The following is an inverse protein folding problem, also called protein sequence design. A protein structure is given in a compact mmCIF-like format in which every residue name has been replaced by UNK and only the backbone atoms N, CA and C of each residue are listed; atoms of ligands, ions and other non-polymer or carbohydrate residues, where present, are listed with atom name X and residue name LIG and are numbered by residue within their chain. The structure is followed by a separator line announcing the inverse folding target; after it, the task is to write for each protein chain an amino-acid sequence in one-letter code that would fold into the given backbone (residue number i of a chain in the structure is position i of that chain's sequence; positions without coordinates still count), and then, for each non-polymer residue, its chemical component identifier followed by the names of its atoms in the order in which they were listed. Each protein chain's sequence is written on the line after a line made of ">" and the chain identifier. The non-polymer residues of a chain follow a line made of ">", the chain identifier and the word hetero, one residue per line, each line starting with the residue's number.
data_IF_604742995952
#
_entry.id   IF_604742995952
#
_cell.length_a   1.000
_cell.length_b   1.000
_cell.length_c   1.000
_cell.angle_alpha   90.00
_cell.angle_beta   90.00
_cell.angle_gamma   90.00
#
_symmetry.space_group_name_H-M   'P 1'
#
loop_
_entity.id
_entity.type
_entity.pdbx_description
1 polymer ?
#
# COMPACT_ATOMS: atom_id res chain seq x y z
N UNK A 1 21.24 -0.71 -22.31
CA UNK A 1 20.39 0.06 -21.31
C UNK A 1 19.60 0.69 -21.91
N UNK A 2 18.76 0.36 -20.42
CA UNK A 2 17.28 0.60 -20.60
C UNK A 2 16.81 1.09 -19.78
N UNK A 3 16.22 2.51 -19.36
CA UNK A 3 15.92 3.48 -18.87
C UNK A 3 14.21 3.65 -18.88
N UNK A 4 13.49 3.67 -17.75
CA UNK A 4 11.69 3.39 -17.76
C UNK A 4 11.38 4.70 -16.49
N UNK A 5 11.04 5.46 -16.98
CA UNK A 5 10.06 6.16 -15.32
C UNK A 5 8.49 5.70 -15.42
N UNK A 6 8.65 5.22 -14.25
CA UNK A 6 7.44 4.53 -13.61
C UNK A 6 6.57 5.85 -12.77
N UNK A 7 5.34 5.74 -13.09
CA UNK A 7 4.42 6.49 -12.43
C UNK A 7 3.76 5.17 -11.55
N UNK A 8 3.15 5.72 -10.39
CA UNK A 8 2.23 5.21 -9.46
C UNK A 8 1.29 6.06 -8.80
N UNK A 9 0.04 5.72 -8.91
CA UNK A 9 -1.16 6.50 -8.54
C UNK A 9 -2.46 5.38 -7.94
N UNK A 10 -2.10 4.74 -7.50
CA UNK A 10 -3.33 3.77 -7.32
C UNK A 10 -3.87 3.96 -5.80
N UNK A 11 -3.08 4.52 -5.01
CA UNK A 11 -3.89 4.69 -3.37
C UNK A 11 -3.64 6.84 -3.25
N UNK A 12 -3.51 6.37 -1.86
CA UNK A 12 -3.24 7.90 -1.31
C UNK A 12 -1.70 8.64 -1.40
N UNK A 13 -1.27 7.64 -2.18
CA UNK A 13 0.54 8.14 -2.58
C UNK A 13 0.22 8.31 -3.65
N UNK A 14 1.06 9.40 -4.29
CA UNK A 14 1.85 9.44 -5.74
C UNK A 14 3.19 9.27 -5.95
N UNK A 15 3.97 8.66 -6.52
CA UNK A 15 5.24 8.45 -6.71
C UNK A 15 5.62 8.73 -8.27
N UNK A 16 6.82 9.23 -8.59
CA UNK A 16 7.59 8.76 -9.74
C UNK A 16 8.88 8.28 -9.75
N UNK A 17 8.89 7.13 -10.30
CA UNK A 17 10.54 6.47 -10.29
C UNK A 17 11.04 6.51 -11.40
N UNK A 18 12.63 6.28 -11.47
CA UNK A 18 13.40 5.97 -12.68
C UNK A 18 14.22 5.07 -12.51
N UNK A 19 13.87 3.93 -13.06
CA UNK A 19 15.06 2.64 -13.27
C UNK A 19 15.70 2.44 -14.62
N UNK A 20 17.64 2.32 -14.42
CA UNK A 20 18.30 1.77 -15.25
C UNK A 20 19.08 0.76 -15.48
N UNK A 21 18.19 -0.08 -16.04
CA UNK A 21 19.18 -1.75 -15.83
C UNK A 21 19.14 -2.27 -14.45
N UNK A 22 18.13 -2.01 -13.83
CA UNK A 22 18.24 -2.39 -12.27
C UNK A 22 18.59 -1.83 -11.52
N UNK A 23 19.01 -0.34 -11.43
CA UNK A 23 19.47 0.36 -10.60
C UNK A 23 18.37 1.33 -10.57
N UNK A 24 17.99 1.79 -9.03
CA UNK A 24 17.18 3.49 -8.91
C UNK A 24 17.66 4.12 -8.72
N UNK A 25 17.79 5.06 -9.62
CA UNK A 25 18.03 6.54 -10.30
C UNK A 25 17.02 7.65 -9.32
N UNK A 26 16.35 7.32 -9.12
CA UNK A 26 15.37 8.50 -8.65
C UNK A 26 13.65 7.41 -8.01
N UNK A 27 13.38 8.11 -6.46
CA UNK A 27 12.14 7.74 -6.24
C UNK A 27 11.40 8.75 -5.45
N UNK A 28 11.00 9.95 -5.91
CA UNK A 28 10.04 11.17 -5.18
C UNK A 28 8.75 10.33 -5.06
N UNK A 29 8.23 10.83 -4.00
CA UNK A 29 6.49 10.86 -3.71
C UNK A 29 5.76 11.95 -2.72
N UNK A 30 4.96 11.81 -2.83
CA UNK A 30 4.24 12.58 -2.16
C UNK A 30 2.81 11.33 -1.21
N UNK A 31 2.48 12.39 -0.13
CA UNK A 31 1.35 11.26 0.32
C UNK A 31 0.15 12.15 0.92
N UNK A 32 -1.21 11.78 0.28
CA UNK A 32 -2.58 12.38 1.13
C UNK A 32 -2.49 11.94 2.40
N UNK A 33 -2.68 12.73 3.39
CA UNK A 33 -2.84 12.29 4.75
C UNK A 33 -4.26 12.77 5.11
N UNK A 34 -5.36 12.19 5.30
CA UNK A 34 -6.83 12.30 5.29
C UNK A 34 -6.68 13.05 6.36
N UNK A 35 -7.75 13.86 6.84
CA UNK A 35 -8.03 14.79 8.64
C UNK A 35 -8.46 13.83 9.66
N UNK A 36 -7.78 14.06 10.60
CA UNK A 36 -7.96 13.24 11.46
C UNK A 36 -9.10 12.58 12.16
N UNK A 37 -9.69 11.50 12.22
CA UNK A 37 -10.60 10.21 12.38
C UNK A 37 -11.34 10.00 11.11
N UNK A 38 -10.87 10.51 9.75
CA UNK A 38 -11.46 10.00 8.26
C UNK A 38 -10.32 8.95 7.44
N UNK A 39 -10.49 8.72 6.36
CA UNK A 39 -10.56 7.82 5.77
C UNK A 39 -10.27 8.37 4.58
N UNK A 40 -8.93 8.84 3.32
CA UNK A 40 -8.63 9.48 2.08
C UNK A 40 -10.09 8.79 1.29
N UNK A 41 -10.72 9.95 0.64
CA UNK A 41 -11.85 9.64 -0.47
C UNK A 41 -10.88 9.70 -1.96
N UNK A 42 -11.71 9.29 -2.47
CA UNK A 42 -11.21 9.32 -3.87
C UNK A 42 -11.02 10.10 -5.07
N UNK A 43 -12.05 11.22 -4.14
CA UNK A 43 -12.03 12.47 -5.20
C UNK A 43 -10.74 13.24 -4.55
N UNK A 44 -10.81 13.93 -3.20
CA UNK A 44 -9.80 14.47 -2.34
C UNK A 44 -8.16 14.03 -2.84
N UNK A 45 -8.17 12.64 -2.95
CA UNK A 45 -6.72 11.91 -3.49
C UNK A 45 -6.62 12.22 -4.66
N UNK A 46 -7.60 12.19 -5.78
CA UNK A 46 -7.39 12.24 -7.25
C UNK A 46 -6.73 14.14 -7.12
N UNK A 47 -7.23 15.16 -6.50
CA UNK A 47 -7.29 16.47 -6.28
C UNK A 47 -5.53 16.33 -5.53
N UNK A 48 -5.14 15.58 -4.79
CA UNK A 48 -3.88 15.90 -3.99
C UNK A 48 -2.63 15.61 -5.52
N UNK A 49 -3.35 14.21 -5.94
CA UNK A 49 -2.68 13.94 -6.89
C UNK A 49 -2.47 14.73 -8.12
N UNK A 50 -3.33 15.17 -8.86
CA UNK A 50 -3.24 16.60 -9.80
C UNK A 50 -2.32 17.80 -9.43
N UNK A 51 -2.53 17.92 -7.94
CA UNK A 51 -1.52 19.42 -7.72
C UNK A 51 -0.19 18.74 -7.25
N UNK A 52 0.60 17.99 -7.52
CA UNK A 52 1.55 17.32 -7.01
C UNK A 52 2.36 16.15 -7.95
N UNK A 53 1.38 15.54 -8.95
CA UNK A 53 2.27 14.45 -9.88
C UNK A 53 3.44 15.37 -10.67
N UNK A 54 2.98 16.59 -11.35
CA UNK A 54 3.94 17.21 -12.11
C UNK A 54 5.44 17.71 -11.52
N UNK A 55 5.42 18.06 -10.06
CA UNK A 55 6.40 18.78 -9.72
C UNK A 55 7.17 17.68 -9.05
N UNK A 56 6.58 16.05 -8.70
CA UNK A 56 7.29 14.90 -8.50
C UNK A 56 7.88 14.46 -10.26
N UNK A 57 7.22 14.50 -11.45
CA UNK A 57 7.93 13.88 -12.23
C UNK A 57 9.23 15.24 -12.65
N UNK A 58 9.20 16.46 -12.52
CA UNK A 58 10.50 17.08 -12.59
C UNK A 58 11.67 16.51 -11.31
N UNK A 59 11.28 16.64 -10.15
CA UNK A 59 11.67 15.83 -9.14
C UNK A 59 12.58 14.90 -9.63
N UNK A 60 12.01 14.05 -9.68
CA UNK A 60 12.32 12.68 -10.42
C UNK A 60 13.29 12.51 -11.74
N UNK A 61 13.57 13.76 -12.51
CA UNK A 61 14.15 13.38 -13.74
C UNK A 61 15.36 14.40 -12.85
N UNK A 62 15.27 15.40 -12.15
CA UNK A 62 16.17 16.17 -11.86
C UNK A 62 17.11 15.06 -10.76
N UNK A 63 16.89 13.92 -9.65
CA UNK A 63 17.29 13.34 -8.82
C UNK A 63 17.96 12.21 -9.98
N UNK A 64 17.63 11.79 -10.82
CA UNK A 64 18.33 11.05 -11.90
C UNK A 64 19.20 11.78 -12.56
N UNK A 65 19.06 12.85 -12.74
CA UNK A 65 20.25 13.64 -13.49
C UNK A 65 19.68 13.48 -15.27
N UNK A 66 18.56 13.01 -15.81
CA UNK A 66 18.16 13.05 -16.59
C UNK A 66 17.73 14.74 -17.29
N UNK A 67 18.68 14.98 -18.94
CA UNK A 67 18.55 15.96 -18.84
C UNK A 67 17.32 16.41 -20.33
N UNK A 68 17.17 15.49 -20.79
CA UNK A 68 16.83 15.19 -22.00
C UNK A 68 16.03 14.07 -22.37
N UNK A 69 15.15 13.84 -21.50
CA UNK A 69 14.47 12.50 -21.39
C UNK A 69 13.33 11.87 -22.78
N UNK A 70 13.32 12.68 -24.07
CA UNK A 70 12.73 12.24 -25.04
C UNK A 70 14.42 11.27 -25.65
N UNK A 71 15.39 11.52 -25.19
CA UNK A 71 16.53 10.56 -25.49
C UNK A 71 16.88 9.79 -24.49
N UNK A 72 16.98 10.14 -23.29
CA UNK A 72 17.87 9.61 -22.25
C UNK A 72 16.33 8.06 -21.36
N UNK A 73 15.27 8.31 -21.87
CA UNK A 73 14.45 7.26 -21.28
C UNK A 73 13.81 6.38 -22.49
N UNK A 74 13.54 5.32 -22.40
CA UNK A 74 13.07 4.30 -23.18
C UNK A 74 11.61 3.78 -23.09
N UNK A 75 11.15 4.04 -22.17
CA UNK A 75 10.11 3.95 -21.44
C UNK A 75 9.10 4.73 -21.00
N UNK A 76 8.00 4.43 -20.89
CA UNK A 76 7.36 5.19 -19.59
C UNK A 76 5.92 3.97 -19.03
N UNK A 77 6.35 3.83 -18.01
CA UNK A 77 5.58 2.57 -17.19
C UNK A 77 4.37 3.10 -16.38
N UNK A 78 3.36 2.80 -16.30
CA UNK A 78 2.05 3.35 -15.38
C UNK A 78 1.32 2.34 -14.55
N UNK A 79 1.16 2.78 -13.55
CA UNK A 79 -0.16 1.93 -12.92
C UNK A 79 -1.20 1.72 -13.82
N UNK A 80 -1.90 0.21 -14.09
CA UNK A 80 -3.23 0.15 -14.65
C UNK A 80 -4.32 0.21 -13.85
N UNK A 81 -3.80 -0.29 -12.64
CA UNK A 81 -4.63 -1.37 -11.51
C UNK A 81 -3.70 -2.54 -10.60
N UNK A 82 -4.95 -2.86 -10.03
CA UNK A 82 -6.11 -2.32 -9.37
C UNK A 82 -5.51 -1.33 -8.52
N UNK A 83 -6.44 -0.57 -7.99
CA UNK A 83 -6.46 0.93 -7.41
C UNK A 83 -7.73 1.80 -7.66
N UNK A 84 -7.47 2.93 -6.50
CA UNK A 84 -8.85 3.91 -6.42
C UNK A 84 -8.85 4.69 -8.38
N UNK A 85 -10.31 4.40 -8.51
CA UNK A 85 -10.37 5.17 -10.29
C UNK A 85 -9.79 5.81 -10.26
N UNK A 86 -10.07 7.21 -9.75
CA UNK A 86 -10.02 8.68 -9.71
C UNK A 86 -8.66 9.16 -9.99
N UNK A 87 -7.99 8.29 -8.99
CA UNK A 87 -6.40 8.52 -8.86
C UNK A 87 -5.55 7.98 -10.01
N UNK A 88 -6.30 6.75 -9.95
CA UNK A 88 -5.14 5.69 -11.05
C UNK A 88 -5.96 6.64 -12.66
N UNK A 89 -6.71 7.48 -12.31
CA UNK A 89 -6.96 8.17 -13.61
C UNK A 89 -6.18 9.07 -13.98
N UNK A 90 -5.56 10.14 -13.07
CA UNK A 90 -4.60 10.84 -12.80
C UNK A 90 -2.94 10.78 -13.41
N UNK A 91 -2.65 9.38 -12.93
CA UNK A 91 -1.57 8.85 -13.51
C UNK A 91 -1.46 8.24 -14.50
N UNK A 92 -2.52 7.87 -15.02
CA UNK A 92 -2.44 7.66 -16.24
C UNK A 92 -2.60 8.66 -17.58
N UNK A 93 -3.31 9.55 -17.02
CA UNK A 93 -3.31 11.01 -18.33
C UNK A 93 -2.36 11.26 -18.18
N UNK A 94 -1.32 11.49 -17.03
CA UNK A 94 -0.04 12.41 -16.87
C UNK A 94 0.89 11.15 -17.71
N UNK A 95 1.08 10.25 -17.51
CA UNK A 95 1.94 9.01 -18.62
C UNK A 95 1.40 8.67 -19.75
N UNK A 96 0.12 8.92 -20.28
CA UNK A 96 0.21 9.63 -21.89
C UNK A 96 0.18 10.68 -22.23
N UNK A 97 0.46 11.60 -21.55
CA UNK A 97 0.39 12.98 -22.08
C UNK A 97 2.27 13.18 -22.47
N UNK A 98 2.90 12.45 -21.76
CA UNK A 98 4.38 12.34 -21.49
C UNK A 98 5.01 11.24 -22.45
N UNK A 99 4.20 10.43 -22.85
CA UNK A 99 4.67 9.54 -24.02
C UNK A 99 4.42 9.93 -25.62
N UNK A 100 3.22 10.95 -25.49
CA UNK A 100 3.14 11.37 -27.09
C UNK A 100 3.77 12.54 -26.90
N UNK A 101 4.57 13.56 -25.68
CA UNK A 101 5.26 14.87 -26.25
C UNK A 101 6.79 13.84 -26.17
N UNK A 102 7.22 13.05 -25.57
CA UNK A 102 8.58 12.64 -26.05
C UNK A 102 8.55 11.15 -27.32
N UNK A 103 7.45 10.87 -27.62
CA UNK A 103 7.68 10.26 -28.42
C UNK A 103 8.18 8.72 -28.21
N UNK A 104 7.88 8.29 -26.59
CA UNK A 104 8.17 6.72 -26.15
C UNK A 104 7.01 6.09 -25.97
N UNK A 105 7.54 5.05 -25.53
CA UNK A 105 6.50 3.61 -25.70
C UNK A 105 5.96 3.74 -24.24
N UNK A 106 4.18 3.39 -24.07
CA UNK A 106 3.95 3.53 -22.96
C UNK A 106 3.46 1.90 -22.24
N UNK A 107 3.73 1.67 -21.19
CA UNK A 107 3.75 0.26 -20.31
C UNK A 107 2.75 0.17 -19.35
N UNK A 108 1.78 -0.48 -19.50
CA UNK A 108 0.72 -0.34 -18.53
C UNK A 108 1.12 -1.65 -17.59
N UNK A 109 1.29 -1.18 -16.45
CA UNK A 109 2.00 -2.18 -15.41
C UNK A 109 0.62 -2.32 -14.02
N UNK A 110 0.66 -3.59 -13.89
CA UNK A 110 0.00 -4.15 -12.98
C UNK A 110 0.13 -3.75 -11.67
N UNK A 111 -0.30 -3.23 -10.29
CA UNK A 111 0.24 -2.78 -9.52
C UNK A 111 1.10 -3.94 -8.40
N UNK A 112 0.17 -5.02 -8.13
CA UNK A 112 0.59 -5.83 -7.51
C UNK A 112 2.22 -6.80 -7.75
N UNK A 113 2.18 -6.54 -9.40
CA UNK A 113 3.16 -7.43 -10.24
C UNK A 113 4.31 -6.50 -9.58
N UNK A 114 4.26 -4.96 -9.62
CA UNK A 114 5.13 -3.88 -9.53
C UNK A 114 5.83 -4.06 -7.95
N UNK A 115 4.73 -4.43 -7.17
CA UNK A 115 5.27 -4.71 -5.47
C UNK A 115 6.52 -5.96 -5.47
N UNK A 116 5.90 -7.69 -5.99
CA UNK A 116 6.57 -8.29 -6.27
C UNK A 116 7.90 -7.96 -6.95
N UNK A 117 7.95 -7.55 -8.26
CA UNK A 117 9.14 -7.30 -8.66
C UNK A 117 10.54 -6.32 -8.47
N UNK A 118 9.45 -5.49 -8.07
CA UNK A 118 10.92 -4.67 -7.25
C UNK A 118 11.25 -5.54 -5.89
N UNK A 119 10.49 -5.82 -5.03
CA UNK A 119 10.62 -7.01 -4.28
C UNK A 119 12.36 -7.77 -4.43
N UNK A 120 11.35 -8.58 -5.25
CA UNK A 120 12.70 -9.69 -6.30
C UNK A 120 14.13 -8.36 -6.97
N UNK A 121 14.17 -7.63 -7.35
CA UNK A 121 15.27 -6.77 -7.92
C UNK A 121 16.11 -5.95 -6.71
N UNK A 122 15.24 -5.91 -5.40
CA UNK A 122 15.97 -5.22 -4.24
C UNK A 122 16.21 -6.81 -3.64
N UNK A 123 15.81 -7.50 -2.65
CA UNK A 123 16.25 -8.64 -2.29
C UNK A 123 17.11 -9.60 -2.78
N UNK A 124 16.56 -9.37 -4.26
CA UNK A 124 17.79 -10.97 -5.07
C UNK A 124 16.91 -12.35 -4.42
N UNK A 125 15.65 -12.08 -4.14
CA UNK A 125 14.36 -13.45 -4.11
C UNK A 125 14.34 -14.10 -5.82
N UNK A 126 14.49 -15.06 -6.14
CA UNK A 126 14.58 -16.03 -7.55
C UNK A 126 13.32 -16.21 -7.71
N UNK A 127 12.68 -17.15 -6.35
CA UNK A 127 11.48 -17.50 -6.89
C UNK A 127 10.43 -17.37 -5.42
N UNK A 128 10.12 -16.62 -4.76
CA UNK A 128 9.60 -16.42 -3.67
C UNK A 128 7.74 -17.00 -3.69
N UNK A 129 7.83 -17.20 -2.21
CA UNK A 129 6.15 -17.52 -2.06
C UNK A 129 5.97 -15.49 -1.24
N UNK A 130 4.86 -15.04 -1.91
CA UNK A 130 5.24 -13.30 -1.97
C UNK A 130 4.05 -13.68 -0.76
N UNK A 131 3.80 -12.72 0.30
CA UNK A 131 3.06 -12.34 1.46
C UNK A 131 2.35 -10.75 0.83
N UNK A 132 1.50 -10.30 -0.16
CA UNK A 132 1.39 -8.67 -0.44
C UNK A 132 -0.11 -8.66 0.26
N UNK A 133 1.18 -7.27 1.39
CA UNK A 133 -0.03 -6.70 2.40
C UNK A 133 0.13 -5.34 2.53
N UNK A 134 -0.78 -4.78 2.03
CA UNK A 134 -1.20 -3.22 2.26
C UNK A 134 -2.43 -2.55 2.57
N UNK A 135 -2.69 -1.60 2.24
CA UNK A 135 -4.11 -0.99 2.71
C UNK A 135 -5.49 -1.30 2.21
N UNK A 136 -4.71 -2.01 0.75
CA UNK A 136 -5.99 -2.17 -0.01
C UNK A 136 -5.99 -3.44 -0.72
N UNK A 137 -4.98 -4.46 -0.26
CA UNK A 137 -4.53 -5.95 -0.44
C UNK A 137 -3.96 -6.62 0.45
N UNK A 138 -4.37 -7.85 0.32
CA UNK A 138 -3.76 -9.24 1.40
C UNK A 138 -3.88 -10.26 0.94
N UNK A 139 -3.16 -10.46 0.25
CA UNK A 139 -2.79 -12.00 -0.74
C UNK A 139 -1.61 -12.59 -0.58
N UNK A 140 -1.55 -13.86 -0.56
CA UNK A 140 -0.31 -14.89 -0.63
C UNK A 140 0.05 -15.45 -2.06
N UNK A 141 0.70 -15.10 -2.85
CA UNK A 141 1.42 -14.97 -4.24
C UNK A 141 2.24 -15.50 -4.39
N UNK A 142 2.26 -16.74 -5.55
CA UNK A 142 3.48 -17.67 -5.96
C UNK A 142 3.56 -17.57 -7.74
N UNK A 143 4.67 -17.40 -8.05
CA UNK A 143 5.03 -17.66 -9.36
C UNK A 143 4.52 -19.40 -10.15
N UNK A 144 3.57 -19.11 -10.83
CA UNK A 144 2.85 -21.00 -11.26
C UNK A 144 2.90 -21.31 -12.75
N UNK A 145 3.38 -21.95 -13.88
CA UNK A 145 3.09 -22.45 -14.78
C UNK A 145 2.76 -20.59 -15.68
N UNK A 146 3.56 -19.94 -15.65
CA UNK A 146 4.00 -18.15 -16.22
C UNK A 146 2.76 -17.30 -16.00
N UNK A 147 2.80 -17.72 -14.49
CA UNK A 147 1.45 -16.32 -13.85
C UNK A 147 1.97 -16.16 -12.31
N UNK A 148 1.83 -15.19 -11.89
CA UNK A 148 1.28 -14.87 -10.76
C UNK A 148 0.48 -15.51 -10.05
N UNK A 149 -0.03 -16.58 -9.35
CA UNK A 149 -1.80 -16.89 -8.80
C UNK A 149 -1.38 -16.85 -7.45
N UNK A 150 -2.80 -16.08 -7.32
CA UNK A 150 -3.24 -16.00 -5.57
C UNK A 150 -3.32 -17.37 -5.08
N UNK A 151 -2.80 -17.90 -3.91
CA UNK A 151 -3.07 -19.16 -3.62
C UNK A 151 -3.87 -18.71 -2.16
N UNK A 152 -4.00 -17.65 -1.88
CA UNK A 152 -5.06 -17.46 -0.41
C UNK A 152 -5.24 -15.88 -0.36
N UNK A 153 -6.16 -15.39 0.01
CA UNK A 153 -6.72 -13.59 0.12
C UNK A 153 -6.87 -13.31 1.25
N UNK A 154 -7.59 -12.15 1.52
CA UNK A 154 -9.10 -11.81 2.52
C UNK A 154 -9.62 -11.73 1.44
N UNK A 155 -11.11 -12.32 2.31
CA UNK A 155 -12.64 -12.81 1.90
C UNK A 155 -13.17 -11.13 2.16
N UNK A 156 -12.78 -10.45 2.92
CA UNK A 156 -13.37 -9.16 2.86
C UNK A 156 -12.22 -8.15 3.11
N UNK A 157 -11.85 -7.47 4.07
CA UNK A 157 -11.03 -6.84 4.17
C UNK A 157 -9.48 -6.58 4.11
N UNK A 158 -8.52 -5.81 3.98
CA UNK A 158 -7.25 -6.00 3.69
C UNK A 158 -6.56 -5.66 5.37
N UNK A 159 -6.07 -6.31 5.35
CA UNK A 159 -5.22 -6.37 6.68
C UNK A 159 -5.03 -4.87 7.05
N UNK A 160 -4.30 -3.98 5.99
CA UNK A 160 -4.20 -2.43 5.96
C UNK A 160 -5.46 -1.96 6.37
N UNK A 161 -6.57 -2.16 5.93
CA UNK A 161 -7.18 -2.03 6.23
C UNK A 161 -8.16 -2.16 7.85
N UNK A 162 -7.95 -2.81 8.32
CA UNK A 162 -8.53 -3.34 9.29
C UNK A 162 -7.35 -2.70 10.20
N UNK A 163 -6.26 -2.46 10.04
CA UNK A 163 -5.67 -1.61 11.09
C UNK A 163 -6.11 -0.01 11.27
N UNK A 164 -6.02 0.20 9.89
CA UNK A 164 -6.12 1.67 9.85
C UNK A 164 -7.66 2.36 10.49
N UNK A 165 -8.81 1.00 10.27
CA UNK A 165 -9.87 1.70 10.84
C UNK A 165 -9.85 1.25 12.25
N UNK A 166 -9.06 0.24 12.74
CA UNK A 166 -8.94 0.09 14.18
C UNK A 166 -8.19 1.46 14.79
N UNK A 167 -7.24 2.18 14.00
CA UNK A 167 -6.64 2.65 14.38
C UNK A 167 -7.57 4.46 14.82
N UNK A 168 -8.69 4.04 13.92
CA UNK A 168 -9.33 5.16 13.97
C UNK A 168 -10.63 5.14 14.95
N UNK A 169 -10.82 3.99 15.13
CA UNK A 169 -11.52 3.51 16.40
C UNK A 169 -10.94 3.91 17.90
N UNK A 170 -9.74 4.01 17.91
CA UNK A 170 -9.21 4.37 19.03
C UNK A 170 -8.61 5.73 18.64
N UNK A 171 -9.03 6.84 18.60
CA UNK A 171 -8.33 7.79 18.18
C UNK A 171 -7.00 8.37 17.66
N UNK A 172 -6.50 7.26 17.34
CA UNK A 172 -4.89 7.55 16.86
C UNK A 172 -4.98 8.64 15.75
N UNK A 173 -3.97 9.26 15.69
CA UNK A 173 -3.41 10.07 14.45
C UNK A 173 -2.76 9.50 13.29
N UNK A 174 -3.53 10.29 11.41
CA UNK A 174 -3.20 9.42 10.84
C UNK A 174 -1.98 9.24 10.15
N UNK A 175 -1.02 10.59 10.85
CA UNK A 175 0.43 10.86 10.66
C UNK A 175 1.37 10.04 11.36
N UNK A 176 2.52 9.61 11.06
CA UNK A 176 2.71 9.37 9.26
C UNK A 176 1.85 8.23 8.55
N UNK A 177 1.21 7.41 9.67
CA UNK A 177 0.82 6.66 9.07
C UNK A 177 -0.03 5.61 9.89
N UNK A 178 -1.88 5.23 9.93
CA UNK A 178 -2.44 5.02 11.21
C UNK A 178 -1.66 3.87 11.75
N UNK A 179 -1.56 2.66 10.76
CA UNK A 179 -0.81 1.65 11.65
C UNK A 179 0.23 1.82 12.06
N UNK A 180 1.41 2.82 11.83
CA UNK A 180 2.47 2.94 12.46
C UNK A 180 1.95 3.33 13.71
N UNK A 181 1.26 4.29 14.06
CA UNK A 181 0.91 4.53 15.75
C UNK A 181 0.32 3.59 16.22
N UNK A 182 -0.49 2.65 15.70
CA UNK A 182 -1.04 1.18 16.30
C UNK A 182 -0.12 0.45 16.72
N UNK A 183 0.89 0.32 15.60
CA UNK A 183 1.95 -0.63 16.38
C UNK A 183 2.95 0.04 17.71
N UNK A 184 3.15 1.54 17.29
CA UNK A 184 3.67 2.06 18.92
C UNK A 184 2.48 2.41 19.82
N UNK A 185 1.91 2.31 20.10
CA UNK A 185 0.94 1.68 21.03
C UNK A 185 0.74 0.74 21.47
N UNK A 186 1.01 -0.44 20.68
CA UNK A 186 1.07 -1.87 20.92
C UNK A 186 1.96 -2.21 21.60
N UNK A 187 3.18 -1.76 21.52
CA UNK A 187 3.73 -1.80 22.32
C UNK A 187 3.84 -1.52 24.06
N UNK A 188 3.01 -0.84 24.58
CA UNK A 188 2.62 -0.83 25.72
C UNK A 188 1.63 -1.62 25.95
N UNK A 189 1.18 -2.53 25.23
CA UNK A 189 -0.28 -3.51 25.76
C UNK A 189 0.76 -4.54 26.84
N UNK A 190 0.25 -4.94 27.53
CA UNK A 190 0.73 -5.99 28.59
C UNK A 190 0.00 -7.16 28.76
N UNK A 191 -1.68 -7.08 28.24
CA UNK A 191 -2.47 -7.62 28.57
C UNK A 191 -3.13 -8.32 27.03
N UNK A 192 -3.17 -9.80 26.49
CA UNK A 192 -3.71 -10.32 25.60
C UNK A 192 -5.21 -10.38 26.16
N UNK A 193 -5.79 -10.10 24.77
CA UNK A 193 -7.26 -10.06 24.76
C UNK A 193 -7.82 -11.17 23.86
N UNK A 194 -8.50 -12.02 23.60
CA UNK A 194 -8.77 -12.64 23.06
C UNK A 194 -9.76 -12.24 22.15
N UNK A 195 -9.63 -12.46 20.74
CA UNK A 195 -10.11 -12.08 19.80
C UNK A 195 -10.57 -13.39 18.91
N UNK A 196 -11.85 -12.59 17.55
CA UNK A 196 -12.02 -13.99 16.79
C UNK A 196 -10.91 -14.27 15.77
N UNK A 197 -10.31 -15.13 15.84
CA UNK A 197 -9.18 -16.12 14.77
C UNK A 197 -9.89 -16.75 13.66
N UNK A 198 -9.94 -16.33 12.56
CA UNK A 198 -10.88 -16.09 11.46
C UNK A 198 -10.16 -16.45 9.82
N UNK A 199 -9.02 -17.61 9.74
CA UNK A 199 -8.46 -18.67 9.13
C UNK A 199 -9.31 -19.61 8.28
N UNK A 200 -9.20 -19.43 6.64
CA UNK A 200 -10.62 -20.55 6.28
C UNK A 200 -9.38 -21.18 5.19
N UNK A 201 -9.09 -22.39 5.61
CA UNK A 201 -7.76 -22.78 4.30
C UNK A 201 -6.88 -21.43 4.59
N UNK A 202 -6.73 -21.40 3.10
CA UNK A 202 -5.32 -20.61 2.75
C UNK A 202 -5.91 -19.04 2.69
N UNK A 203 -7.26 -18.61 3.15
CA UNK A 203 -8.02 -17.56 2.94
C UNK A 203 -8.53 -16.78 4.52
N UNK A 204 -8.38 -15.66 4.63
CA UNK A 204 -8.56 -15.20 5.83
C UNK A 204 -9.67 -13.75 5.65
N UNK A 205 -10.57 -13.61 6.63
CA UNK A 205 -11.52 -12.91 7.33
C UNK A 205 -11.21 -11.84 8.15
N UNK A 206 -11.44 -10.13 8.30
CA UNK A 206 -10.98 -9.61 9.22
C UNK A 206 -12.18 -8.71 9.46
N UNK A 207 -13.24 -8.83 9.04
CA UNK A 207 -14.40 -7.52 9.51
C UNK A 207 -14.78 -8.36 10.55
N UNK A 208 -14.66 -9.63 10.75
CA UNK A 208 -15.83 -10.34 12.19
C UNK A 208 -14.30 -9.60 13.35
N UNK A 209 -13.13 -9.96 13.33
CA UNK A 209 -12.30 -8.73 14.37
C UNK A 209 -12.74 -7.33 14.80
N UNK A 210 -12.52 -6.57 13.56
CA UNK A 210 -12.92 -5.33 13.80
C UNK A 210 -14.61 -5.01 14.46
N UNK A 211 -15.81 -5.64 14.33
CA UNK A 211 -16.96 -5.29 14.62
C UNK A 211 -16.13 -5.88 16.15
N UNK A 212 -16.07 -7.06 16.24
CA UNK A 212 -15.95 -7.61 17.49
C UNK A 212 -15.27 -6.12 18.60
N UNK A 213 -14.04 -5.95 17.92
CA UNK A 213 -13.55 -4.71 18.54
C UNK A 213 -14.36 -3.61 18.67
N UNK A 214 -15.19 -3.10 17.62
CA UNK A 214 -15.93 -2.26 17.73
C UNK A 214 -17.29 -1.55 18.65
N UNK A 215 -17.77 -3.21 19.37
CA UNK A 215 -18.74 -3.69 19.89
C UNK A 215 -18.09 -3.88 21.66
N UNK A 216 -17.28 -4.79 21.44
CA UNK A 216 -17.18 -5.73 22.88
C UNK A 216 -16.01 -4.60 23.17
N UNK A 217 -14.49 -4.47 22.08
CA UNK A 217 -13.23 -4.09 22.74
C UNK A 217 -13.46 -2.65 24.10
N UNK A 218 -14.05 -1.33 22.77
CA UNK A 218 -14.74 -0.43 23.47
C UNK A 218 -15.58 -0.06 24.95
N UNK A 219 -16.12 -1.28 25.17
CA UNK A 219 -16.68 -1.39 26.10
C UNK A 219 -15.78 -1.89 27.47
N UNK A 220 -14.71 -3.16 27.10
CA UNK A 220 -13.91 -3.65 27.71
C UNK A 220 -13.28 -2.34 27.89
N UNK A 221 -12.52 -1.49 27.68
CA UNK A 221 -12.00 -0.11 27.50
C UNK A 221 -12.78 0.92 28.80
N UNK A 222 -14.12 0.38 28.23
CA UNK A 222 -15.26 1.65 29.26
C UNK A 222 -15.29 0.94 30.58
N UNK A 223 -15.15 -0.21 30.94
CA UNK A 223 -15.05 -0.88 32.16
C UNK A 223 -14.09 -1.27 32.71
N UNK A 224 -12.48 -0.79 32.18
CA UNK A 224 -11.15 -1.02 32.84
C UNK A 224 -10.73 -2.12 32.58
N UNK A 225 -10.91 -3.26 32.02
CA UNK A 225 -11.06 -4.82 31.51
C UNK A 225 -9.76 -4.58 31.02
N UNK A 226 -9.48 -3.71 29.96
CA UNK A 226 -8.39 -3.49 29.36
C UNK A 226 -7.94 -2.33 28.47
N UNK A 227 -6.91 -1.83 27.57
CA UNK A 227 -6.61 -0.78 27.61
C UNK A 227 -6.65 -0.73 26.00
N UNK A 228 -6.57 0.86 25.77
CA UNK A 228 -6.06 0.46 24.23
C UNK A 228 -4.98 -0.09 23.73
N UNK A 229 -4.13 0.25 24.30
CA UNK A 229 -2.61 -0.50 24.10
C UNK A 229 -2.90 -2.49 24.08
N UNK A 230 -3.72 -2.60 25.23
CA UNK A 230 -3.90 -4.26 25.07
C UNK A 230 -4.71 -4.62 24.40
N UNK A 231 -5.45 -3.47 23.19
CA UNK A 231 -6.35 -4.31 21.99
C UNK A 231 -5.65 -3.79 21.03
N UNK A 232 -4.30 -3.17 20.64
CA UNK A 232 -3.51 -3.06 19.70
C UNK A 232 -2.32 -3.90 19.88
N UNK A 233 -1.77 -4.53 21.01
CA UNK A 233 -0.94 -5.30 21.10
C UNK A 233 -1.98 -6.92 20.83
N UNK A 234 -3.33 -7.06 21.10
CA UNK A 234 -3.73 -8.34 20.96
C UNK A 234 -4.43 -8.11 19.49
N UNK A 235 -4.51 -7.27 19.01
CA UNK A 235 -4.79 -7.44 17.48
C UNK A 235 -3.51 -7.67 16.53
N UNK A 236 -2.51 -7.39 16.84
CA UNK A 236 -1.01 -7.48 16.67
C UNK A 236 -0.40 -9.19 16.85
N UNK A 237 -1.04 -9.48 17.84
CA UNK A 237 -0.75 -10.82 18.43
C UNK A 237 -1.77 -12.40 17.52
N UNK A 238 -2.78 -12.22 17.49
CA UNK A 238 -4.05 -12.51 16.67
C UNK A 238 -3.43 -13.03 15.23
N UNK A 239 -2.60 -11.99 14.81
CA UNK A 239 -1.96 -12.25 13.86
C UNK A 239 -0.80 -13.63 13.66
N UNK A 240 -0.45 -13.82 14.87
CA UNK A 240 0.91 -14.35 15.39
C UNK A 240 0.03 -15.95 16.11
N UNK A 241 -0.77 -15.61 16.98
CA UNK A 241 -0.96 -16.74 17.27
C UNK A 241 -2.14 -18.02 16.38
N UNK A 242 -1.14 -18.77 15.40
CA UNK A 242 -1.22 -19.73 15.34
C UNK A 242 -1.18 -20.80 16.58
N UNK A 243 -2.14 -21.58 17.12
CA UNK A 243 -1.90 -22.34 18.46
C UNK A 243 -1.00 -23.05 18.43
N UNK A 244 0.23 -23.46 19.19
CA UNK A 244 1.05 -24.05 19.53
C UNK A 244 0.35 -25.25 20.36
#
# INVERSE_FOLDING_TARGET
>A
MVCILGIESSANKVGVGIIRDGEVLSNPRATYHAPFGQGFRPPETAAHHRQNIVRIVIDALQQANIKDPQNEIDGIAYTKGPGMGAPLQVGAIVARTLSQLWSIPLYPVNHCIGHIEMGRLITKAENPVVLYVSGGNTQVISYSSQRYRIFGETLDIAVGNCLDRFARLVELPNDPFPAYNLEQLALEGKKLVALPYTVKGMDLSLSGILSYVERKGLQMIRAGECTAADLCFSLQGCEIVCDR
#
